data_IF_679773152535
#
_entry.id   IF_679773152535
#
_cell.length_a   1.000
_cell.length_b   1.000
_cell.length_c   1.000
_cell.angle_alpha   90.00
_cell.angle_beta   90.00
_cell.angle_gamma   90.00
#
_symmetry.space_group_name_H-M   'P 1'
#
loop_
_entity.id
_entity.type
_entity.pdbx_description
1 polymer ?
#
# COMPACT_ATOMS: atom_id res chain seq x y z
N UNK A 1 30.34 -4.92 -3.68
CA UNK A 1 29.68 -6.29 -4.30
C UNK A 1 28.74 -5.26 -5.56
N UNK A 2 29.40 -5.78 -6.79
CA UNK A 2 28.16 -5.16 -7.77
C UNK A 2 27.03 -6.03 -7.76
N UNK A 3 26.05 -4.81 -6.84
CA UNK A 3 24.29 -4.84 -6.68
C UNK A 3 23.74 -5.51 -7.87
N UNK A 4 24.23 -4.91 -8.98
CA UNK A 4 23.42 -4.86 -10.48
C UNK A 4 23.20 -6.09 -10.52
N UNK A 5 24.52 -6.73 -10.81
CA UNK A 5 24.12 -8.34 -11.31
C UNK A 5 23.48 -9.13 -10.46
N UNK A 6 23.53 -8.95 -9.34
CA UNK A 6 23.03 -10.07 -8.58
C UNK A 6 21.60 -9.56 -8.93
N UNK A 7 21.05 -7.95 -8.79
CA UNK A 7 19.75 -7.91 -8.66
C UNK A 7 19.31 -8.20 -10.16
N UNK A 8 19.88 -7.95 -11.20
CA UNK A 8 19.47 -8.91 -12.53
C UNK A 8 19.24 -10.22 -12.19
N UNK A 9 20.05 -11.01 -11.82
CA UNK A 9 19.84 -12.43 -11.35
C UNK A 9 18.81 -12.83 -10.66
N UNK A 10 18.15 -11.89 -9.68
CA UNK A 10 17.04 -12.04 -8.87
C UNK A 10 16.21 -11.66 -9.91
N UNK A 11 15.84 -10.58 -10.57
CA UNK A 11 14.71 -10.69 -11.71
C UNK A 11 14.66 -11.91 -12.95
N UNK A 12 15.74 -12.10 -13.15
CA UNK A 12 15.41 -13.33 -14.16
C UNK A 12 15.06 -14.39 -13.49
N UNK A 13 15.30 -14.78 -11.88
CA UNK A 13 14.46 -16.04 -11.43
C UNK A 13 13.09 -16.26 -11.27
N UNK A 14 12.60 -14.73 -10.80
CA UNK A 14 11.43 -14.08 -10.64
C UNK A 14 10.21 -14.20 -12.19
N UNK A 15 11.09 -13.79 -13.17
CA UNK A 15 10.46 -13.99 -14.56
C UNK A 15 10.30 -15.37 -14.97
N UNK A 16 11.00 -15.85 -14.32
CA UNK A 16 11.42 -17.48 -15.12
C UNK A 16 10.26 -18.31 -13.45
N UNK A 17 10.02 -17.66 -12.23
CA UNK A 17 9.13 -18.12 -11.64
C UNK A 17 7.72 -18.25 -12.04
N UNK A 18 7.49 -16.84 -12.56
CA UNK A 18 6.26 -16.42 -12.82
C UNK A 18 5.80 -17.45 -14.37
N UNK A 19 6.83 -17.36 -15.17
CA UNK A 19 6.36 -18.37 -16.58
C UNK A 19 6.39 -20.15 -16.04
N UNK A 20 6.62 -20.53 -14.62
CA UNK A 20 6.36 -22.14 -14.00
C UNK A 20 5.09 -21.68 -13.96
N UNK A 21 4.72 -20.72 -13.27
CA UNK A 21 3.45 -20.49 -12.82
C UNK A 21 2.05 -20.24 -13.55
N UNK A 22 1.89 -20.03 -15.07
CA UNK A 22 0.71 -19.70 -15.97
C UNK A 22 -0.41 -19.63 -15.31
N UNK A 23 -0.20 -20.45 -14.14
CA UNK A 23 -1.88 -20.30 -13.37
C UNK A 23 -2.12 -19.15 -12.83
N UNK A 24 -1.41 -18.56 -12.45
CA UNK A 24 -1.21 -17.14 -11.83
C UNK A 24 -1.57 -15.93 -13.04
N UNK A 25 -2.98 -15.84 -12.73
CA UNK A 25 -3.62 -14.61 -14.18
C UNK A 25 -3.11 -13.13 -13.45
N UNK A 26 -2.64 -12.74 -14.73
CA UNK A 26 -2.56 -11.16 -14.02
C UNK A 26 -3.63 -10.59 -13.27
N UNK A 27 -4.69 -10.59 -13.68
CA UNK A 27 -5.87 -9.61 -12.65
C UNK A 27 -5.66 -10.21 -11.37
N UNK A 28 -5.30 -11.70 -10.74
CA UNK A 28 -4.82 -11.83 -9.26
C UNK A 28 -3.88 -11.14 -9.10
N UNK A 29 -2.56 -11.22 -9.84
CA UNK A 29 -1.64 -10.34 -9.12
C UNK A 29 -2.05 -8.57 -8.71
N UNK A 30 -2.97 -8.04 -10.13
CA UNK A 30 -3.13 -7.03 -9.86
C UNK A 30 -3.43 -6.70 -8.64
N UNK A 31 -4.81 -7.67 -8.49
CA UNK A 31 -6.03 -7.32 -7.11
C UNK A 31 -5.00 -7.95 -6.00
N UNK A 32 -4.10 -8.64 -5.68
CA UNK A 32 -3.44 -8.84 -4.62
C UNK A 32 -2.23 -7.73 -4.68
N UNK A 33 -1.38 -7.64 -5.13
CA UNK A 33 0.10 -7.13 -5.40
C UNK A 33 -0.29 -5.58 -5.73
N UNK A 34 -1.00 -5.51 -6.40
CA UNK A 34 -0.99 -4.16 -7.36
C UNK A 34 0.19 -4.02 -8.72
N UNK A 35 0.85 -5.21 -9.25
CA UNK A 35 1.28 -5.45 -10.47
C UNK A 35 1.27 -6.31 -11.10
N UNK A 36 1.54 -6.56 -12.22
CA UNK A 36 1.23 -8.18 -12.92
C UNK A 36 2.63 -8.02 -13.99
N UNK A 37 1.84 -9.39 -15.09
CA UNK A 37 3.62 -8.96 -16.19
C UNK A 37 3.71 -7.95 -16.88
N UNK A 38 2.57 -7.56 -17.60
CA UNK A 38 2.56 -5.86 -18.17
C UNK A 38 2.72 -4.92 -17.22
N UNK A 39 3.16 -4.54 -16.01
CA UNK A 39 3.34 -4.20 -15.13
C UNK A 39 5.00 -3.89 -15.24
N UNK A 40 5.46 -5.55 -15.12
CA UNK A 40 7.05 -5.55 -15.88
C UNK A 40 7.58 -5.17 -16.72
N UNK A 41 6.78 -5.27 -18.03
CA UNK A 41 7.35 -4.96 -19.18
C UNK A 41 7.24 -3.34 -19.59
N UNK A 42 6.19 -2.75 -19.07
CA UNK A 42 6.23 -1.76 -18.76
C UNK A 42 7.35 -1.17 -18.00
N UNK A 43 7.82 -1.36 -17.21
CA UNK A 43 8.69 -0.84 -16.37
C UNK A 43 9.95 -1.24 -16.94
N UNK A 44 10.30 -2.17 -17.72
CA UNK A 44 11.28 -3.16 -18.72
C UNK A 44 11.51 -2.14 -19.78
N UNK A 45 10.60 -1.67 -20.22
CA UNK A 45 10.53 -0.11 -21.54
C UNK A 45 11.10 0.75 -20.74
N UNK A 46 10.24 1.67 -19.73
CA UNK A 46 10.48 2.70 -19.04
C UNK A 46 12.16 2.98 -19.00
N UNK A 47 12.54 1.62 -18.04
CA UNK A 47 14.19 1.78 -17.97
C UNK A 47 15.00 1.67 -19.26
N UNK A 48 14.94 1.05 -20.52
CA UNK A 48 15.34 1.10 -21.14
C UNK A 48 15.32 2.18 -22.10
N UNK A 49 14.51 3.49 -21.71
CA UNK A 49 14.26 4.66 -22.98
C UNK A 49 14.74 5.74 -21.92
N UNK A 50 14.61 5.36 -20.34
CA UNK A 50 16.09 5.94 -19.74
C UNK A 50 17.60 6.05 -19.74
N UNK A 51 17.76 4.47 -20.09
CA UNK A 51 19.22 4.34 -21.15
C UNK A 51 19.42 4.96 -22.44
N UNK A 52 18.30 5.45 -22.58
CA UNK A 52 18.64 5.80 -24.62
C UNK A 52 18.74 4.69 -25.20
N UNK A 53 17.83 3.81 -24.88
CA UNK A 53 17.54 2.23 -26.18
C UNK A 53 16.15 2.10 -26.18
N UNK A 54 15.69 1.71 -26.98
CA UNK A 54 14.32 1.99 -27.78
C UNK A 54 13.75 0.53 -27.76
N UNK A 55 12.13 -0.08 -26.90
CA UNK A 55 12.07 -1.35 -27.39
C UNK A 55 10.77 -1.30 -27.41
N UNK A 56 10.17 -1.23 -28.11
CA UNK A 56 8.62 -1.90 -28.95
C UNK A 56 7.74 -2.51 -27.50
N UNK A 57 6.68 -2.32 -27.59
CA UNK A 57 5.27 -2.77 -26.31
C UNK A 57 5.75 -4.35 -26.61
N UNK A 58 5.99 -5.35 -27.81
CA UNK A 58 5.94 -6.42 -28.07
C UNK A 58 6.75 -7.36 -27.73
N UNK A 59 8.12 -6.36 -27.60
CA UNK A 59 9.78 -6.78 -27.18
C UNK A 59 9.87 -6.97 -25.66
N UNK A 60 8.95 -5.57 -25.27
CA UNK A 60 8.84 -5.89 -23.57
C UNK A 60 8.06 -6.37 -23.02
N UNK A 61 7.01 -6.82 -23.48
CA UNK A 61 5.73 -8.24 -23.37
C UNK A 61 6.94 -9.13 -23.25
N UNK A 62 7.28 -9.57 -24.44
CA UNK A 62 8.49 -10.97 -24.33
C UNK A 62 9.11 -11.51 -23.37
N UNK A 63 9.67 -10.15 -23.33
CA UNK A 63 10.69 -10.05 -21.92
C UNK A 63 10.70 -10.80 -20.61
N UNK A 64 8.72 -10.12 -20.53
CA UNK A 64 8.05 -10.11 -19.25
C UNK A 64 7.08 -11.87 -19.43
N UNK A 65 6.75 -12.36 -20.04
CA UNK A 65 6.25 -13.31 -20.60
C UNK A 65 7.28 -14.59 -21.15
N UNK A 66 8.08 -14.59 -21.59
CA UNK A 66 9.12 -15.72 -22.31
C UNK A 66 8.85 -15.91 -23.97
N UNK A 67 7.41 -15.54 -24.19
CA UNK A 67 6.86 -15.44 -25.50
C UNK A 67 6.53 -14.79 -25.81
N UNK A 68 5.31 -14.56 -26.83
CA UNK A 68 4.44 -13.58 -27.40
C UNK A 68 3.67 -13.20 -26.82
N UNK A 69 3.03 -12.31 -26.80
CA UNK A 69 1.73 -11.88 -25.82
C UNK A 69 0.80 -12.81 -26.16
N UNK A 70 0.25 -12.65 -27.76
CA UNK A 70 -0.56 -13.49 -28.50
C UNK A 70 -0.92 -14.71 -28.05
N UNK A 71 0.73 -15.79 -28.43
CA UNK A 71 0.43 -16.61 -27.68
C UNK A 71 0.44 -17.45 -26.31
N UNK A 72 0.46 -16.35 -25.44
CA UNK A 72 0.71 -16.70 -24.27
C UNK A 72 -0.99 -16.67 -23.75
N UNK A 73 -1.83 -15.61 -24.33
CA UNK A 73 -3.32 -15.34 -24.41
C UNK A 73 -4.11 -16.21 -24.96
N UNK A 74 -3.39 -17.00 -26.33
CA UNK A 74 -4.22 -18.00 -26.75
C UNK A 74 -4.03 -19.37 -25.63
N UNK A 75 -2.84 -19.52 -25.05
CA UNK A 75 -2.70 -21.02 -24.34
C UNK A 75 -3.01 -20.89 -22.89
N UNK A 76 -2.63 -19.64 -22.21
CA UNK A 76 -2.71 -19.71 -20.71
C UNK A 76 -3.63 -18.37 -20.19
N UNK A 77 -4.22 -17.51 -21.00
CA UNK A 77 -5.10 -16.72 -20.46
C UNK A 77 -6.63 -17.40 -19.76
N UNK A 78 -7.06 -17.40 -19.13
CA UNK A 78 -8.41 -17.66 -18.56
C UNK A 78 -9.24 -16.71 -18.35
N UNK A 79 -10.70 -16.87 -18.62
CA UNK A 79 -11.68 -15.99 -18.54
C UNK A 79 -11.45 -15.50 -17.20
N UNK A 80 -12.21 -14.30 -16.66
CA UNK A 80 -12.20 -13.35 -16.07
C UNK A 80 -13.60 -13.72 -15.13
N UNK A 81 -13.82 -14.81 -13.83
CA UNK A 81 -15.29 -14.76 -13.08
C UNK A 81 -15.69 -13.18 -12.61
N UNK A 82 -17.16 -13.07 -12.20
CA UNK A 82 -17.28 -12.09 -11.63
C UNK A 82 -16.72 -11.31 -10.85
N UNK A 83 -16.31 -12.20 -9.92
CA UNK A 83 -16.01 -12.33 -8.60
C UNK A 83 -14.11 -11.55 -8.60
N UNK A 84 -13.36 -12.21 -9.76
CA UNK A 84 -12.61 -11.40 -9.77
C UNK A 84 -12.47 -10.26 -10.37
N UNK A 85 -13.48 -9.74 -10.95
CA UNK A 85 -13.69 -8.86 -12.14
C UNK A 85 -14.17 -7.83 -10.47
N UNK A 86 -14.55 -8.21 -9.41
CA UNK A 86 -15.43 -7.30 -8.55
C UNK A 86 -13.80 -7.09 -7.33
N UNK A 87 -13.21 -7.89 -7.41
CA UNK A 87 -12.35 -7.76 -6.29
C UNK A 87 -10.91 -6.48 -7.18
N UNK A 88 -11.32 -6.85 -8.03
CA UNK A 88 -10.37 -5.81 -9.31
C UNK A 88 -10.92 -4.23 -9.19
N UNK A 89 -11.90 -4.51 -9.63
CA UNK A 89 -13.01 -2.33 -9.13
C UNK A 89 -12.50 -2.72 -8.02
N UNK A 90 -12.97 -3.33 -6.64
CA UNK A 90 -12.53 -2.66 -5.30
C UNK A 90 -11.33 -2.66 -5.05
N UNK A 91 -10.37 -2.96 -5.65
CA UNK A 91 -8.87 -2.77 -5.39
C UNK A 91 -8.37 -1.52 -6.39
N UNK A 92 -8.72 -0.92 -7.39
CA UNK A 92 -8.84 0.13 -8.00
C UNK A 92 -9.66 1.13 -7.43
N UNK A 93 -10.64 0.99 -6.66
CA UNK A 93 -11.66 2.14 -6.19
C UNK A 93 -10.79 2.30 -5.00
N UNK A 94 -10.05 1.26 -4.27
CA UNK A 94 -9.55 1.47 -3.13
C UNK A 94 -8.02 2.45 -3.52
N UNK A 95 -7.38 2.21 -4.44
CA UNK A 95 -6.14 3.15 -4.58
C UNK A 95 -6.94 4.17 -5.48
N UNK A 96 -7.73 4.28 -5.86
CA UNK A 96 -8.17 5.97 -6.28
C UNK A 96 -8.36 6.70 -5.15
N UNK A 97 -9.19 6.16 -4.39
CA UNK A 97 -9.47 7.17 -2.60
C UNK A 97 -8.11 7.07 -2.42
N UNK A 98 -7.60 6.91 -2.11
CA UNK A 98 -6.22 6.67 -1.34
C UNK A 98 -5.43 7.57 -1.96
N UNK A 99 -4.85 7.75 -3.38
CA UNK A 99 -4.33 8.61 -4.42
C UNK A 99 -4.95 10.15 -3.74
N UNK A 100 -6.40 10.25 -3.82
CA UNK A 100 -7.46 11.28 -3.79
C UNK A 100 -6.86 12.12 -2.02
N UNK A 101 -6.81 10.80 -1.06
CA UNK A 101 -6.41 11.65 -0.10
C UNK A 101 -5.29 12.19 0.60
N UNK A 102 -3.89 11.15 -0.02
CA UNK A 102 -2.75 11.54 0.15
C UNK A 102 -2.72 13.23 -0.91
N UNK A 103 -3.46 13.33 -2.21
CA UNK A 103 -2.93 14.91 -2.44
C UNK A 103 -4.06 15.72 -1.71
N UNK A 104 -5.28 15.42 -0.78
CA UNK A 104 -5.75 15.97 0.29
C UNK A 104 -5.10 16.38 1.32
N UNK A 105 -3.70 15.20 1.82
CA UNK A 105 -3.32 15.46 3.30
C UNK A 105 -1.86 16.41 2.94
N UNK A 106 -1.63 16.76 1.56
CA UNK A 106 -0.46 17.55 1.36
C UNK A 106 -1.18 19.25 1.71
N UNK A 107 -2.27 19.10 1.45
CA UNK A 107 -3.21 20.63 1.53
C UNK A 107 -2.99 20.65 3.33
N UNK A 108 -3.19 20.04 4.06
CA UNK A 108 -2.76 20.02 5.62
C UNK A 108 -4.23 20.31 6.12
N UNK A 109 -5.39 20.76 5.16
CA UNK A 109 -6.89 21.49 6.17
C UNK A 109 -7.63 19.99 5.71
N UNK A 110 -7.41 18.83 5.78
CA UNK A 110 -8.10 17.88 5.80
C UNK A 110 -8.38 17.43 7.53
N UNK A 111 -9.75 16.99 7.48
CA UNK A 111 -10.83 16.92 8.93
C UNK A 111 -9.87 15.44 9.34
N UNK A 112 -10.07 15.32 10.83
CA UNK A 112 -10.02 13.98 11.04
C UNK A 112 -10.83 13.22 11.03
N UNK A 113 -12.40 13.55 10.61
CA UNK A 113 -13.33 12.95 10.16
C UNK A 113 -13.28 12.23 8.87
N UNK A 114 -12.47 12.53 7.84
CA UNK A 114 -12.35 12.20 6.52
C UNK A 114 -10.92 10.90 6.58
N UNK A 115 -10.16 10.65 7.67
CA UNK A 115 -9.62 9.60 7.75
C UNK A 115 -10.70 8.33 8.80
N UNK A 116 -11.47 9.10 9.41
CA UNK A 116 -12.33 8.34 9.64
C UNK A 116 -13.04 6.90 8.64
N UNK A 117 -13.96 8.22 7.99
CA UNK A 117 -14.38 7.39 6.66
C UNK A 117 -13.80 7.19 5.92
N UNK A 118 -13.08 7.50 5.56
CA UNK A 118 -11.67 6.20 4.72
C UNK A 118 -11.74 4.85 5.09
N UNK A 119 -11.16 4.53 6.47
CA UNK A 119 -10.88 3.50 6.80
C UNK A 119 -12.26 2.70 7.15
N UNK A 120 -13.50 3.54 7.35
CA UNK A 120 -14.76 2.89 7.56
C UNK A 120 -15.36 2.11 6.08
N UNK A 121 -14.95 2.96 5.13
CA UNK A 121 -15.49 2.89 4.01
C UNK A 121 -14.55 1.45 3.33
N UNK A 122 -13.53 1.24 3.49
CA UNK A 122 -12.58 -0.07 3.13
C UNK A 122 -12.22 -1.29 4.24
N UNK A 123 -12.28 -0.62 5.20
CA UNK A 123 -11.49 -1.84 6.14
C UNK A 123 -12.73 -2.04 7.54
N UNK A 124 -12.62 -3.43 7.54
CA UNK A 124 -13.43 -3.67 9.02
C UNK A 124 -12.13 -3.60 9.85
N UNK A 125 -12.33 -3.03 11.19
CA UNK A 125 -11.50 -2.80 12.38
C UNK A 125 -11.82 -4.10 13.37
N UNK A 126 -10.19 -4.75 13.51
CA UNK A 126 -10.22 -5.73 14.43
C UNK A 126 -9.34 -4.66 15.97
N UNK A 127 -10.69 -4.60 16.58
CA UNK A 127 -9.85 -3.93 18.02
C UNK A 127 -8.49 -4.46 18.34
N UNK A 128 -7.52 -4.21 19.27
CA UNK A 128 -6.58 -4.28 19.28
C UNK A 128 -5.71 -3.74 20.00
N UNK A 129 -4.96 -4.16 21.07
CA UNK A 129 -3.47 -2.92 21.77
C UNK A 129 -2.67 -2.68 21.08
N UNK A 130 -2.24 -1.58 21.30
CA UNK A 130 -1.11 -0.84 20.43
C UNK A 130 -0.23 -0.48 21.20
N UNK A 131 0.88 -0.08 20.93
CA UNK A 131 2.50 0.77 21.52
C UNK A 131 2.71 1.38 20.67
N UNK A 132 2.87 2.79 21.52
CA UNK A 132 3.76 4.13 20.77
C UNK A 132 4.73 4.72 21.41
N UNK A 133 5.44 4.34 20.72
CA UNK A 133 6.97 5.15 21.41
C UNK A 133 8.24 3.91 22.06
N UNK A 134 9.55 4.26 21.69
CA UNK A 134 10.42 3.46 22.25
C UNK A 134 11.05 3.87 23.49
N UNK A 135 10.76 5.36 23.97
CA UNK A 135 11.28 5.81 25.31
C UNK A 135 10.53 5.59 26.74
N UNK A 136 11.07 5.30 28.17
CA UNK A 136 10.07 5.49 29.10
C UNK A 136 8.56 6.45 29.25
N UNK A 137 8.54 7.27 27.70
CA UNK A 137 7.38 8.06 27.74
C UNK A 137 6.09 7.15 26.79
N UNK A 138 6.64 5.58 26.48
CA UNK A 138 5.33 4.87 25.62
C UNK A 138 4.52 5.32 25.78
N UNK A 139 3.49 5.29 24.79
CA UNK A 139 1.98 4.97 25.51
C UNK A 139 1.76 3.44 25.20
N UNK A 140 0.99 3.02 25.90
CA UNK A 140 0.13 1.60 25.99
C UNK A 140 -1.33 2.41 25.56
N UNK A 141 -1.64 1.60 24.02
CA UNK A 141 -3.55 1.62 24.61
C UNK A 141 -3.84 0.52 24.48
N UNK A 142 -4.75 0.66 25.19
CA UNK A 142 -5.33 -1.21 25.56
C UNK A 142 -6.20 -1.19 24.37
N UNK A 143 -6.70 -2.63 24.51
CA UNK A 143 -7.51 -2.54 22.89
C UNK A 143 -9.33 -1.61 23.50
N UNK A 144 -10.03 -0.91 22.55
CA UNK A 144 -11.07 -0.35 22.93
C UNK A 144 -10.52 1.42 23.28
N UNK A 145 -9.15 1.66 23.49
CA UNK A 145 -8.62 2.65 23.97
C UNK A 145 -7.97 3.72 22.32
N UNK A 146 -8.19 4.64 22.65
CA UNK A 146 -7.87 5.52 21.51
C UNK A 146 -8.32 5.04 19.84
N UNK A 147 -9.27 4.47 19.79
CA UNK A 147 -9.33 3.96 18.70
C UNK A 147 -9.21 4.74 16.82
N UNK A 148 -9.63 6.26 17.29
CA UNK A 148 -9.10 7.11 16.38
C UNK A 148 -7.41 6.56 16.11
N UNK A 149 -6.58 6.97 16.73
CA UNK A 149 -5.47 6.47 16.82
C UNK A 149 -4.80 5.10 15.77
N UNK A 150 -5.53 4.16 16.69
CA UNK A 150 -5.54 2.95 16.16
C UNK A 150 -5.53 3.06 14.46
N UNK A 151 -6.96 3.25 14.79
CA UNK A 151 -7.60 3.48 12.89
C UNK A 151 -6.19 4.34 11.87
N UNK A 152 -5.85 5.60 12.30
CA UNK A 152 -4.84 6.09 11.68
C UNK A 152 -3.85 5.27 11.72
N UNK A 153 -2.78 4.64 12.67
CA UNK A 153 -1.61 4.27 12.37
C UNK A 153 -2.28 3.29 11.68
N UNK A 154 -3.05 2.46 11.52
CA UNK A 154 -2.89 1.08 10.67
C UNK A 154 -3.51 1.40 9.61
N UNK A 155 -4.22 2.39 8.73
CA UNK A 155 -4.48 2.83 7.63
C UNK A 155 -3.09 3.01 6.96
N UNK A 156 -2.23 4.15 7.94
CA UNK A 156 -0.78 4.52 7.10
C UNK A 156 0.22 3.15 6.92
N UNK A 157 -0.11 2.36 8.24
CA UNK A 157 1.04 1.08 8.53
C UNK A 157 0.43 0.40 7.12
N UNK A 158 -0.77 -0.17 6.70
CA UNK A 158 -1.33 -1.20 5.51
C UNK A 158 -0.68 -0.40 4.47
N UNK A 159 -1.30 0.84 3.86
CA UNK A 159 -1.31 1.86 2.91
C UNK A 159 0.68 2.14 2.80
N UNK A 160 1.09 1.91 3.67
CA UNK A 160 2.37 2.77 3.03
C UNK A 160 2.61 4.41 3.12
N UNK A 161 2.03 4.49 4.17
CA UNK A 161 2.09 6.31 4.40
C UNK A 161 3.64 6.29 5.22
N UNK A 162 4.03 7.37 4.52
CA UNK A 162 4.76 8.73 5.38
C UNK A 162 5.17 8.98 6.92
N UNK A 163 5.48 9.06 7.92
CA UNK A 163 5.33 9.80 8.80
C UNK A 163 4.46 11.10 8.67
N UNK A 164 4.90 12.10 8.14
CA UNK A 164 3.85 13.06 7.25
C UNK A 164 2.87 12.99 7.01
N UNK A 165 2.58 11.78 6.35
CA UNK A 165 1.12 11.54 5.73
C UNK A 165 0.48 11.01 7.08
N UNK A 166 1.02 10.15 7.74
CA UNK A 166 0.04 9.44 9.18
C UNK A 166 0.05 11.03 10.06
N UNK A 167 0.59 11.98 10.28
CA UNK A 167 0.45 12.46 11.45
C UNK A 167 -0.52 13.49 10.43
N UNK A 168 -0.33 14.11 9.32
CA UNK A 168 -1.45 14.50 8.16
C UNK A 168 -2.90 14.52 8.79
N UNK A 169 -3.16 13.08 8.48
CA UNK A 169 -4.21 12.05 9.06
C UNK A 169 -4.89 12.08 10.46
N UNK A 170 -4.10 13.00 11.05
CA UNK A 170 -4.99 13.00 12.27
C UNK A 170 -5.80 14.83 12.24
N UNK A 171 -5.70 15.24 11.03
CA UNK A 171 -6.14 16.45 10.84
C UNK A 171 -5.79 17.85 11.72
N UNK A 172 -7.38 17.77 12.28
CA UNK A 172 -7.46 19.13 13.64
C UNK A 172 -6.34 18.99 14.52
N UNK A 173 -6.57 18.14 15.23
CA UNK A 173 -5.93 17.19 16.22
C UNK A 173 -4.25 16.95 15.94
N UNK A 174 -3.88 17.01 14.69
CA UNK A 174 -2.54 17.58 14.92
C UNK A 174 -1.87 18.52 14.69
N UNK A 175 -2.91 19.69 14.18
CA UNK A 175 -2.40 21.09 13.75
C UNK A 175 -2.40 21.72 15.22
N UNK A 176 -3.50 21.26 16.39
CA UNK A 176 -3.95 21.43 17.71
C UNK A 176 -2.34 21.14 18.27
N UNK A 177 -1.73 19.93 17.80
CA UNK A 177 -0.65 19.54 18.77
C UNK A 177 0.78 20.73 18.50
N UNK A 178 0.77 20.89 16.85
CA UNK A 178 1.53 21.81 16.79
C UNK A 178 1.72 23.14 17.23
N UNK A 179 0.33 23.44 17.00
CA UNK A 179 0.17 25.03 18.62
C UNK A 179 0.38 25.17 19.54
N UNK A 180 0.32 24.16 19.74
CA UNK A 180 0.88 23.43 21.69
C UNK A 180 1.83 22.79 21.50
N UNK A 181 3.73 23.14 22.05
CA UNK A 181 4.46 22.73 21.68
C UNK A 181 5.01 21.49 23.00
N UNK A 182 4.51 22.37 24.04
CA UNK A 182 4.47 22.38 25.56
C UNK A 182 3.35 21.36 26.39
N UNK A 183 2.08 21.10 25.06
CA UNK A 183 0.82 20.69 25.38
C UNK A 183 1.07 19.06 25.64
N UNK A 184 0.04 18.53 26.33
CA UNK A 184 0.21 17.26 27.11
C UNK A 184 -1.36 16.32 26.70
N UNK A 185 -2.01 16.93 25.65
CA UNK A 185 -3.30 16.44 24.92
C UNK A 185 -2.15 15.43 23.84
N UNK A 186 -3.11 14.71 22.97
CA UNK A 186 -2.56 13.83 21.86
C UNK A 186 -1.50 13.18 22.14
N UNK A 187 -1.39 12.35 23.21
CA UNK A 187 0.05 11.19 23.42
C UNK A 187 0.63 10.66 22.25
N UNK A 188 -0.62 10.21 21.36
CA UNK A 188 -0.11 9.36 20.29
C UNK A 188 0.69 9.55 19.37
N UNK A 189 -0.26 10.99 19.06
CA UNK A 189 0.44 12.29 17.97
C UNK A 189 1.59 12.11 18.25
N UNK A 190 2.14 13.10 19.75
CA UNK A 190 3.39 13.45 19.76
C UNK A 190 4.28 12.35 20.55
N UNK A 191 4.34 11.59 20.37
CA UNK A 191 4.95 10.00 20.03
C UNK A 191 5.33 9.80 18.76
N UNK A 192 4.82 9.45 18.34
CA UNK A 192 4.57 9.45 16.72
C UNK A 192 5.55 10.30 16.49
N UNK A 193 5.68 11.87 16.82
CA UNK A 193 6.13 13.08 16.30
C UNK A 193 7.86 12.57 16.87
N UNK A 194 8.16 12.01 17.46
CA UNK A 194 9.45 11.74 18.06
C UNK A 194 9.85 10.40 17.86
N UNK A 195 9.06 9.51 17.27
CA UNK A 195 9.62 7.95 16.85
C UNK A 195 9.31 7.46 15.77
N UNK A 196 8.05 7.92 15.19
CA UNK A 196 7.69 7.52 13.99
C UNK A 196 7.29 6.00 14.07
N UNK A 197 7.51 5.97 12.60
CA UNK A 197 6.72 4.24 12.51
C UNK A 197 7.59 3.34 13.02
N UNK A 198 8.69 3.13 13.79
CA UNK A 198 9.66 2.63 14.83
C UNK A 198 9.10 2.42 15.52
N UNK A 199 8.21 3.37 16.54
CA UNK A 199 7.66 3.76 17.59
C UNK A 199 6.15 2.73 17.78
N UNK A 200 5.55 2.68 16.52
CA UNK A 200 4.54 1.62 16.75
C UNK A 200 4.43 0.31 16.55
N UNK A 201 3.72 -0.13 17.43
CA UNK A 201 3.60 -2.04 17.94
C UNK A 201 2.38 -2.47 17.81
N UNK A 202 1.74 -2.95 16.56
CA UNK A 202 0.56 -3.46 17.32
C UNK A 202 0.41 -4.90 17.65
N UNK A 203 -0.62 -5.43 18.56
CA UNK A 203 -0.28 -7.08 19.12
C UNK A 203 -0.89 -7.63 17.81
N UNK A 204 -2.00 -7.01 17.03
CA UNK A 204 -2.02 -7.92 15.92
C UNK A 204 -2.80 -6.76 15.15
N UNK A 205 -2.98 -7.83 13.70
CA UNK A 205 -3.01 -7.03 12.41
C UNK A 205 -4.48 -5.99 13.00
N UNK A 206 -4.76 -4.58 12.90
CA UNK A 206 -5.81 -4.25 13.16
C UNK A 206 -6.81 -3.54 11.93
N UNK A 207 -6.91 -4.07 10.90
CA UNK A 207 -7.51 -3.66 10.05
C UNK A 207 -7.54 -5.18 8.33
N UNK A 208 -8.66 -5.16 8.32
CA UNK A 208 -8.99 -6.01 6.89
C UNK A 208 -9.71 -5.50 5.91
N UNK A 209 -9.43 -5.47 4.49
CA UNK A 209 -9.93 -5.16 3.48
C UNK A 209 -11.67 -5.58 3.73
N UNK A 210 -12.61 -4.72 3.52
CA UNK A 210 -14.20 -5.96 3.75
C UNK A 210 -14.08 -6.64 2.37
N UNK A 211 -14.65 -7.69 2.63
CA UNK A 211 -15.08 -8.83 1.57
C UNK A 211 -15.85 -7.69 0.39
N UNK A 212 -15.91 -8.53 -0.76
CA UNK A 212 -16.43 -8.03 -1.80
C UNK A 212 -17.66 -8.57 -1.47
N UNK A 213 -19.38 -8.43 -1.96
CA UNK A 213 -20.51 -8.85 -1.70
C UNK A 213 -20.39 -9.42 -3.29
N UNK A 214 -20.79 -10.40 -3.49
CA UNK A 214 -20.49 -11.66 -4.39
C UNK A 214 -22.07 -11.04 -5.53
#
# INVERSE_FOLDING_TARGET
MDNNAIEAAVMRRFLQHLDTRKDVQNIQLMTLAGFCRNCLSKWYKSAAEEQGVQIDDAAAREWAYGMTYDQWKNEYQLDTSAHEMALFNQQQALQKDMAEFRERLASKENAFSETLALVEKWYDLKPTAFKNGLDEQAVQNQQGQNEGSLKVFALGRLNGFTPEQALASFGEHYRDVLATPDGNDHQNIRQFMRHGWAGIQFEQAPLTLKAVEA
#
